data_IF_782313589349
#
_entry.id   IF_782313589349
#
_cell.length_a   1.000
_cell.length_b   1.000
_cell.length_c   1.000
_cell.angle_alpha   90.00
_cell.angle_beta   90.00
_cell.angle_gamma   90.00
#
_symmetry.space_group_name_H-M   'P 1'
#
loop_
_entity.id
_entity.type
_entity.pdbx_description
1 polymer ?
#
# COMPACT_ATOMS: atom_id res chain seq x y z
N UNK A 1 -5.42 7.92 -3.28
CA UNK A 1 -5.65 8.11 -4.83
C UNK A 1 -5.51 6.57 -5.75
N UNK A 2 -5.44 6.46 -6.73
CA UNK A 2 -5.27 5.31 -7.44
C UNK A 2 -4.52 5.64 -8.39
N UNK A 3 -2.92 5.33 -9.04
CA UNK A 3 -2.69 5.15 -10.19
C UNK A 3 -2.95 3.82 -11.16
N UNK A 4 -3.51 4.06 -11.99
CA UNK A 4 -3.60 3.06 -13.33
C UNK A 4 -2.08 2.60 -13.92
N UNK A 5 -1.75 2.18 -13.62
CA UNK A 5 -0.18 2.13 -14.51
C UNK A 5 -0.67 0.97 -15.40
N UNK A 6 -0.68 1.65 -16.87
CA UNK A 6 -1.12 0.82 -18.28
C UNK A 6 0.35 0.34 -18.81
N UNK A 7 -0.09 -1.03 -19.60
CA UNK A 7 0.54 -1.77 -20.28
C UNK A 7 -0.40 -1.59 -21.58
N UNK A 8 1.06 -2.23 -22.81
CA UNK A 8 0.57 -1.97 -24.10
C UNK A 8 -0.68 -2.84 -24.19
N UNK A 9 -0.56 -3.79 -23.58
CA UNK A 9 -1.69 -5.12 -23.76
C UNK A 9 -2.96 -4.76 -22.68
N UNK A 10 -3.26 -3.44 -22.02
CA UNK A 10 -4.60 -3.20 -21.80
C UNK A 10 -5.30 -2.92 -22.84
N UNK A 11 -6.65 -3.31 -22.37
CA UNK A 11 -7.76 -2.39 -23.28
C UNK A 11 -8.30 -1.16 -22.99
N UNK A 12 -8.35 -0.13 -23.71
CA UNK A 12 -8.92 1.03 -23.40
C UNK A 12 -10.31 0.58 -22.47
N UNK A 13 -11.44 0.00 -22.72
CA UNK A 13 -12.18 -1.09 -21.57
C UNK A 13 -11.57 -1.19 -20.67
N UNK A 14 -10.72 -2.30 -20.61
CA UNK A 14 -10.39 -2.25 -19.07
C UNK A 14 -10.31 -1.15 -17.98
N UNK A 15 -9.39 -0.18 -18.55
CA UNK A 15 -8.45 1.05 -18.05
C UNK A 15 -10.23 2.05 -17.95
N UNK A 16 -10.84 2.23 -18.66
CA UNK A 16 -12.15 2.92 -18.30
C UNK A 16 -13.10 2.16 -17.27
N UNK A 17 -13.05 1.39 -17.12
CA UNK A 17 -13.85 0.68 -15.86
C UNK A 17 -13.74 0.49 -14.40
N UNK A 18 -11.50 0.84 -14.40
CA UNK A 18 -11.02 1.20 -13.26
C UNK A 18 -11.13 2.38 -13.08
N UNK A 19 -11.23 3.21 -13.92
CA UNK A 19 -11.33 4.25 -13.90
C UNK A 19 -13.17 4.71 -13.30
N UNK A 20 -13.81 4.34 -14.05
CA UNK A 20 -15.30 4.79 -13.50
C UNK A 20 -15.70 3.96 -11.65
N UNK A 21 -14.89 2.63 -12.06
CA UNK A 21 -15.14 2.61 -10.36
C UNK A 21 -14.51 2.87 -9.22
N UNK A 22 -13.30 3.77 -9.40
CA UNK A 22 -12.57 4.72 -8.35
C UNK A 22 -13.25 5.89 -8.65
N UNK A 23 -13.72 6.34 -9.57
CA UNK A 23 -14.54 7.50 -9.08
C UNK A 23 -16.06 7.34 -8.39
N UNK A 24 -16.47 6.26 -8.77
CA UNK A 24 -17.94 5.53 -8.06
C UNK A 24 -17.23 5.42 -6.95
N UNK A 25 -16.46 5.12 -6.27
CA UNK A 25 -15.86 4.56 -5.11
C UNK A 25 -15.30 6.19 -4.24
N UNK A 26 -15.72 7.29 -4.97
CA UNK A 26 -15.19 8.53 -4.82
C UNK A 26 -13.85 8.51 -4.08
N UNK A 27 -12.40 7.87 -5.43
CA UNK A 27 -11.13 7.67 -4.97
C UNK A 27 -10.46 8.78 -6.40
N UNK A 28 -10.13 9.29 -6.42
CA UNK A 28 -8.91 10.24 -7.04
C UNK A 28 -7.89 9.22 -8.00
N UNK A 29 -8.11 9.44 -8.96
CA UNK A 29 -7.50 8.13 -10.40
C UNK A 29 -6.89 9.11 -11.23
N UNK A 30 -5.48 8.37 -11.55
CA UNK A 30 -4.85 8.96 -13.13
C UNK A 30 -4.22 7.67 -13.67
N UNK A 31 -4.12 8.05 -14.85
CA UNK A 31 -3.58 7.12 -16.07
C UNK A 31 -2.08 7.42 -15.60
N UNK A 32 -1.16 6.13 -15.35
CA UNK A 32 -0.12 6.52 -15.48
C UNK A 32 0.26 5.30 -16.63
N UNK A 33 0.70 6.10 -18.04
CA UNK A 33 1.23 5.54 -19.06
C UNK A 33 2.84 5.35 -19.46
N UNK A 34 3.93 5.90 -17.91
CA UNK A 34 5.23 5.89 -17.76
C UNK A 34 6.14 4.48 -18.96
N UNK A 35 5.40 3.42 -18.88
CA UNK A 35 5.55 2.37 -19.30
C UNK A 35 6.17 2.52 -21.06
N UNK A 36 5.08 3.31 -21.40
CA UNK A 36 4.55 3.26 -23.29
C UNK A 36 5.79 4.71 -23.60
N UNK A 37 5.29 5.69 -23.13
CA UNK A 37 5.86 7.02 -23.27
C UNK A 37 7.06 7.99 -22.24
N UNK A 38 7.60 7.33 -21.04
CA UNK A 38 8.48 7.43 -20.22
C UNK A 38 7.99 9.08 -19.28
N UNK A 39 8.91 9.68 -19.32
CA UNK A 39 8.06 10.90 -18.26
C UNK A 39 6.60 11.67 -18.45
N UNK A 40 6.99 11.53 -19.76
CA UNK A 40 5.83 12.35 -20.74
C UNK A 40 4.40 11.37 -20.35
N UNK A 41 4.10 10.13 -20.02
CA UNK A 41 3.41 9.55 -19.78
C UNK A 41 2.93 9.18 -18.09
N UNK A 42 3.80 10.33 -17.54
CA UNK A 42 3.46 10.11 -16.15
C UNK A 42 2.42 12.14 -15.61
N UNK A 43 2.92 12.48 -16.66
CA UNK A 43 2.73 14.26 -16.67
C UNK A 43 1.45 14.21 -15.28
N UNK A 44 0.18 13.58 -15.75
CA UNK A 44 -1.10 13.77 -15.60
C UNK A 44 -1.21 13.00 -13.64
N UNK A 45 -0.74 12.20 -13.93
CA UNK A 45 -0.19 11.42 -12.25
C UNK A 45 0.24 12.19 -11.78
N UNK A 46 1.46 12.76 -12.04
CA UNK A 46 2.13 13.59 -11.24
C UNK A 46 1.35 15.65 -10.85
N UNK A 47 0.80 15.94 -11.86
CA UNK A 47 -0.48 16.82 -12.08
C UNK A 47 -1.26 16.52 -10.70
N UNK A 48 -1.86 15.61 -10.66
CA UNK A 48 -3.07 14.87 -9.92
C UNK A 48 -2.26 14.87 -8.39
N UNK A 49 -1.05 14.31 -8.23
CA UNK A 49 -0.49 14.23 -6.90
C UNK A 49 -0.44 15.49 -6.57
N UNK A 50 0.55 16.24 -7.05
CA UNK A 50 0.62 17.72 -6.74
C UNK A 50 -0.50 18.63 -5.90
N UNK A 51 -1.96 18.43 -6.89
CA UNK A 51 -2.63 18.52 -6.09
C UNK A 51 -3.68 18.21 -5.23
N UNK A 52 -3.34 16.65 -4.76
CA UNK A 52 -3.88 16.08 -3.69
C UNK A 52 -2.70 16.74 -2.46
N UNK A 53 -1.30 16.78 -2.75
CA UNK A 53 -0.77 17.43 -1.57
C UNK A 53 -1.06 18.72 -0.90
N UNK A 54 -1.89 19.28 -1.70
CA UNK A 54 -2.41 21.19 -1.20
C UNK A 54 -3.50 20.32 -0.42
N UNK A 55 -4.28 19.41 -0.46
CA UNK A 55 -5.84 19.03 0.45
C UNK A 55 -5.01 19.01 1.64
N UNK A 56 -6.29 19.47 2.79
CA UNK A 56 -6.04 18.79 3.96
C UNK A 56 -5.93 17.46 3.94
N UNK A 57 -5.30 16.78 4.98
CA UNK A 57 -5.19 15.44 5.43
C UNK A 57 -5.15 15.36 6.78
N UNK A 58 -5.72 14.17 6.90
CA UNK A 58 -5.71 13.73 8.28
C UNK A 58 -4.55 11.80 8.49
N UNK A 59 -3.37 12.21 8.22
CA UNK A 59 -2.80 10.98 7.98
C UNK A 59 -2.65 10.54 9.16
N UNK A 60 -2.64 8.78 9.18
CA UNK A 60 -2.58 8.53 10.43
C UNK A 60 -2.03 6.85 10.26
N UNK A 61 -1.15 6.84 11.11
CA UNK A 61 0.34 5.56 11.02
C UNK A 61 -1.12 4.07 10.83
N UNK A 62 -0.74 3.48 9.83
CA UNK A 62 -1.57 2.25 10.48
C UNK A 62 -1.63 1.33 11.30
N UNK A 63 -0.49 1.52 12.23
CA UNK A 63 -0.14 0.57 13.25
C UNK A 63 0.47 1.69 14.79
N UNK A 64 0.07 1.60 15.59
CA UNK A 64 1.45 2.01 16.85
C UNK A 64 2.66 1.42 17.06
N UNK A 65 3.43 1.90 17.52
CA UNK A 65 4.99 1.36 17.64
C UNK A 65 4.90 0.85 18.82
N UNK A 66 4.14 0.79 20.45
CA UNK A 66 4.03 0.18 21.20
C UNK A 66 3.33 -1.17 21.20
N UNK A 67 3.77 -1.77 21.80
CA UNK A 67 3.22 -3.35 21.66
C UNK A 67 4.19 -4.43 21.09
N UNK A 68 3.84 -5.60 20.91
CA UNK A 68 4.47 -6.62 20.21
C UNK A 68 4.21 -6.26 18.59
N UNK A 69 5.36 -7.13 18.28
CA UNK A 69 5.59 -7.13 16.54
C UNK A 69 4.56 -8.03 16.28
N UNK A 70 3.75 -8.99 17.06
CA UNK A 70 2.73 -9.62 16.52
C UNK A 70 1.53 -8.81 16.17
N UNK A 71 1.49 -7.60 17.61
CA UNK A 71 0.08 -6.74 17.98
C UNK A 71 0.03 -5.67 16.33
N UNK A 72 1.25 -5.52 16.14
CA UNK A 72 1.67 -4.54 14.73
C UNK A 72 1.46 -5.39 13.49
N UNK A 73 1.49 -6.31 13.47
CA UNK A 73 0.80 -7.32 12.68
C UNK A 73 -0.38 -7.46 12.04
N UNK A 74 -1.31 -7.43 13.88
CA UNK A 74 -2.75 -7.13 13.29
C UNK A 74 -3.08 -6.17 13.04
N UNK A 75 -2.74 -4.93 13.81
CA UNK A 75 -3.18 -3.71 13.20
C UNK A 75 -2.93 -3.91 11.77
N UNK A 76 -2.13 -4.16 10.82
CA UNK A 76 -2.20 -4.16 9.42
C UNK A 76 -2.77 -5.09 8.87
N UNK A 77 -3.12 -6.08 9.13
CA UNK A 77 -4.24 -6.85 8.36
C UNK A 77 -5.61 -6.47 9.22
N UNK A 78 -5.68 -5.81 9.91
CA UNK A 78 -7.43 -5.49 10.28
C UNK A 78 -7.66 -4.26 9.71
N UNK A 79 -6.22 -3.23 9.43
CA UNK A 79 -6.63 -1.72 8.69
C UNK A 79 -6.47 -1.79 7.79
N UNK A 80 -5.22 -2.91 6.88
CA UNK A 80 -5.31 -2.84 5.48
C UNK A 80 -5.81 -3.64 4.21
N UNK A 81 -5.90 -4.68 5.40
CA UNK A 81 -6.48 -6.32 4.30
C UNK A 81 -7.83 -6.45 4.90
N UNK A 82 -8.57 -6.00 6.02
CA UNK A 82 -9.65 -6.34 6.35
C UNK A 82 -9.85 -7.76 7.24
N UNK A 83 -8.59 -8.45 7.37
CA UNK A 83 -9.06 -9.68 7.82
C UNK A 83 -9.06 -9.34 9.29
N UNK A 84 -9.27 -10.66 10.37
CA UNK A 84 -9.47 -10.85 11.27
C UNK A 84 -8.41 -10.67 12.44
N UNK A 85 -6.98 -11.36 11.83
CA UNK A 85 -5.80 -11.50 12.54
C UNK A 85 -4.74 -12.03 11.87
N UNK A 86 -3.52 -12.12 12.10
CA UNK A 86 -2.55 -12.72 11.34
C UNK A 86 -2.46 -13.56 11.98
N UNK A 87 -2.13 -14.66 11.44
CA UNK A 87 -1.57 -16.24 11.96
C UNK A 87 0.13 -16.70 11.13
N UNK A 88 0.91 -16.40 12.41
CA UNK A 88 1.92 -17.05 12.54
C UNK A 88 2.49 -18.13 12.37
N UNK A 89 3.26 -18.64 11.42
CA UNK A 89 4.30 -19.88 11.80
C UNK A 89 4.61 -20.37 13.10
N UNK A 90 5.09 -21.29 13.78
CA UNK A 90 6.24 -21.09 14.74
C UNK A 90 7.41 -20.36 14.49
N UNK A 91 7.85 -21.09 13.02
CA UNK A 91 8.94 -19.81 13.01
C UNK A 91 9.34 -18.57 12.87
N UNK A 92 8.28 -18.05 12.30
CA UNK A 92 7.79 -16.36 12.29
C UNK A 92 7.69 -16.11 13.99
N UNK A 93 7.02 -16.72 14.52
CA UNK A 93 6.26 -16.61 16.17
C UNK A 93 8.13 -16.62 17.07
N UNK A 94 8.70 -17.61 16.66
CA UNK A 94 10.36 -17.57 17.06
C UNK A 94 11.38 -16.05 17.04
N UNK A 95 11.07 -15.64 15.58
CA UNK A 95 12.01 -15.28 14.87
C UNK A 95 11.07 -13.90 15.87
N UNK A 96 10.44 -13.72 16.11
CA UNK A 96 9.57 -12.15 16.53
C UNK A 96 10.12 -11.75 17.84
N UNK A 97 9.70 -12.92 18.60
CA UNK A 97 10.18 -13.20 20.27
C UNK A 97 11.79 -13.04 20.31
N UNK A 98 12.28 -13.55 19.39
CA UNK A 98 13.79 -13.00 19.66
C UNK A 98 13.79 -11.45 19.42
N UNK A 99 13.57 -11.00 18.07
CA UNK A 99 13.78 -10.12 17.89
C UNK A 99 12.99 -8.81 18.76
N UNK A 100 12.51 -8.91 19.61
CA UNK A 100 11.79 -8.03 20.93
C UNK A 100 12.70 -8.68 22.44
N UNK A 101 13.30 -9.85 22.18
CA UNK A 101 13.99 -9.95 23.52
C UNK A 101 15.57 -9.08 23.05
N UNK A 102 16.11 -8.79 21.87
CA UNK A 102 16.86 -7.94 21.64
C UNK A 102 16.36 -6.29 21.62
N UNK A 103 15.60 -6.24 22.03
CA UNK A 103 15.04 -4.40 21.99
C UNK A 103 14.16 -4.23 20.80
N UNK A 104 14.04 -4.92 19.57
CA UNK A 104 13.67 -4.12 18.63
C UNK A 104 11.85 -4.25 18.84
N UNK A 105 11.32 -5.01 19.51
CA UNK A 105 10.02 -5.31 19.88
C UNK A 105 9.18 -3.31 19.46
N UNK A 106 10.11 -2.16 20.00
CA UNK A 106 9.37 -0.74 19.58
C UNK A 106 9.60 0.11 17.89
N UNK A 107 10.46 -0.90 17.78
CA UNK A 107 10.83 -0.29 15.93
C UNK A 107 9.41 0.03 15.57
N UNK A 108 9.69 -0.05 14.22
CA UNK A 108 9.04 0.57 12.96
C UNK A 108 9.60 -0.85 12.11
N UNK A 109 8.63 -1.46 11.92
CA UNK A 109 8.41 -3.01 11.50
C UNK A 109 8.34 -2.37 9.69
N UNK A 110 9.37 -2.57 8.54
CA UNK A 110 9.03 -2.86 7.10
C UNK A 110 8.80 -4.71 7.06
N UNK A 111 7.98 -4.79 6.66
CA UNK A 111 7.14 -5.81 6.19
C UNK A 111 7.80 -5.93 4.44
N UNK A 112 8.84 -6.66 3.84
CA UNK A 112 9.04 -6.84 2.79
C UNK A 112 8.21 -8.24 2.31
N UNK A 113 7.43 -8.38 1.25
CA UNK A 113 7.02 -9.57 0.68
C UNK A 113 8.04 -10.18 -0.11
N UNK A 114 8.65 -11.20 -0.32
CA UNK A 114 9.31 -11.92 -0.72
C UNK A 114 9.05 -12.27 -2.42
N UNK A 115 9.25 -11.73 -3.40
CA UNK A 115 9.19 -11.58 -4.99
C UNK A 115 9.52 -13.14 -5.11
N UNK A 116 8.56 -13.94 -5.28
CA UNK A 116 8.76 -15.61 -6.25
C UNK A 116 8.76 -15.12 -7.35
N UNK A 117 10.18 -15.30 -7.77
CA UNK A 117 10.51 -15.51 -9.14
C UNK A 117 9.72 -16.57 -9.36
#
# INVERSE_FOLDING_TARGET
MVAINAFPTDTKAELDFVEAKCKELGVNVALSEVWAKGGEGGIKLAEEVIRLVEEPNDFTYAYELEGSIEDKLNQIVQKVYGGKKVVLTANAQKQAKQLEALGFGNCRSVWLRPSTA
#
